data_IF_800729153054
#
_entry.id   IF_800729153054
#
_cell.length_a   1.000
_cell.length_b   1.000
_cell.length_c   1.000
_cell.angle_alpha   90.00
_cell.angle_beta   90.00
_cell.angle_gamma   90.00
#
_symmetry.space_group_name_H-M   'P 1'
#
loop_
_entity.id
_entity.type
_entity.pdbx_description
1 polymer ?
#
# COMPACT_ATOMS: atom_id res chain seq x y z
N UNK A 1 -4.05 8.04 16.86
CA UNK A 1 -3.37 8.46 15.99
C UNK A 1 -3.98 7.50 14.77
N UNK A 2 -3.10 6.05 15.30
CA UNK A 2 -3.99 5.17 13.96
C UNK A 2 -5.32 5.03 13.65
N UNK A 3 -6.34 5.46 15.14
CA UNK A 3 -8.36 5.45 14.40
C UNK A 3 -8.19 6.30 13.97
N UNK A 4 -7.61 7.58 14.09
CA UNK A 4 -7.93 8.99 13.38
C UNK A 4 -7.48 8.69 11.52
N UNK A 5 -6.05 8.05 11.43
CA UNK A 5 -5.58 7.97 10.12
C UNK A 5 -6.80 6.67 9.39
N UNK A 6 -7.13 6.11 10.06
CA UNK A 6 -8.02 4.89 9.71
C UNK A 6 -9.35 5.31 9.11
N UNK A 7 -9.88 6.29 9.93
CA UNK A 7 -11.30 6.91 9.43
C UNK A 7 -11.25 7.79 8.32
N UNK A 8 -10.07 8.59 8.13
CA UNK A 8 -10.07 9.48 7.18
C UNK A 8 -10.01 8.81 5.92
N UNK A 9 -8.82 7.91 5.77
CA UNK A 9 -8.53 6.60 4.73
C UNK A 9 -9.97 6.03 4.32
N UNK A 10 -10.44 5.64 5.11
CA UNK A 10 -11.57 4.80 5.13
C UNK A 10 -12.64 5.33 4.65
N UNK A 11 -12.99 6.90 4.90
CA UNK A 11 -13.79 7.80 4.20
C UNK A 11 -13.59 8.45 3.02
N UNK A 12 -12.50 8.24 3.10
CA UNK A 12 -11.73 8.88 1.00
C UNK A 12 -12.29 7.81 0.02
N UNK A 13 -11.50 6.70 0.25
CA UNK A 13 -11.90 5.39 -0.45
C UNK A 13 -13.33 5.09 -1.02
N UNK A 14 -14.08 5.06 0.29
CA UNK A 14 -15.36 4.71 0.29
C UNK A 14 -16.25 6.10 -0.24
N UNK A 15 -15.97 7.48 -1.00
CA UNK A 15 -16.73 8.20 -1.30
C UNK A 15 -16.85 8.79 -2.62
N UNK A 16 -16.08 7.90 -3.65
CA UNK A 16 -16.27 8.38 -5.06
C UNK A 16 -16.76 6.36 -5.29
N UNK A 17 -17.96 6.66 -4.99
CA UNK A 17 -19.08 5.82 -5.89
C UNK A 17 -19.00 5.90 -7.34
N UNK A 18 -18.21 5.53 -8.66
CA UNK A 18 -18.54 5.36 -9.65
C UNK A 18 -18.82 5.07 -10.77
N UNK A 19 -18.33 3.47 -10.49
CA UNK A 19 -18.26 2.07 -11.02
C UNK A 19 -18.82 0.95 -10.76
N UNK A 20 -19.99 1.01 -9.75
CA UNK A 20 -20.46 -0.21 -8.79
C UNK A 20 -19.84 -1.43 -8.55
N UNK A 21 -18.25 -0.98 -8.58
CA UNK A 21 -17.35 -1.77 -7.59
C UNK A 21 -16.73 -0.90 -6.01
N UNK A 22 -17.64 -1.82 -5.41
CA UNK A 22 -16.78 -0.96 -3.85
C UNK A 22 -15.74 -1.44 -4.04
N UNK A 23 -14.16 -0.39 -3.20
CA UNK A 23 -13.80 -1.45 -2.94
C UNK A 23 -13.85 -1.71 -1.53
N UNK A 24 -12.91 -3.41 -1.24
CA UNK A 24 -13.52 -3.73 0.27
C UNK A 24 -11.76 -3.47 1.19
N UNK A 25 -11.92 -2.91 2.10
CA UNK A 25 -10.79 -2.52 3.18
C UNK A 25 -11.03 -3.71 4.71
N UNK A 26 -9.72 -4.33 4.38
CA UNK A 26 -9.86 -5.35 5.50
C UNK A 26 -8.49 -4.68 6.43
N UNK A 27 -8.80 -4.80 7.68
CA UNK A 27 -8.07 -4.08 8.51
C UNK A 27 -7.98 -5.26 9.71
N UNK A 28 -6.34 -5.46 9.80
CA UNK A 28 -6.00 -6.96 10.49
C UNK A 28 -5.04 -5.75 11.73
N UNK A 29 -5.26 -6.88 12.99
CA UNK A 29 -4.09 -6.47 14.05
C UNK A 29 -2.46 -6.28 13.97
N UNK A 30 -1.96 -7.48 12.51
CA UNK A 30 -0.84 -7.65 12.40
C UNK A 30 -0.49 -6.98 11.10
N UNK A 31 -1.23 -5.81 10.11
CA UNK A 31 -1.20 -5.47 9.55
C UNK A 31 -2.00 -3.81 9.33
N UNK A 32 -1.50 -2.80 8.94
CA UNK A 32 -2.15 -1.50 8.63
C UNK A 32 -3.79 -1.71 7.92
N UNK A 33 -3.59 -2.19 6.88
CA UNK A 33 -4.54 -2.26 6.08
C UNK A 33 -4.64 -3.28 4.48
N UNK A 34 -5.41 -3.77 4.28
CA UNK A 34 -5.54 -4.90 2.91
C UNK A 34 -6.89 -4.35 2.47
N UNK A 35 -6.50 -3.32 1.05
CA UNK A 35 -7.70 -2.92 -0.08
C UNK A 35 -7.81 -4.46 -1.07
N UNK A 36 -8.87 -4.63 -1.24
CA UNK A 36 -9.21 -4.96 -1.98
C UNK A 36 -10.01 -3.92 -3.17
N UNK A 37 -9.10 -4.08 -4.50
CA UNK A 37 -10.16 -2.93 -5.14
C UNK A 37 -10.54 -3.97 -6.84
N UNK A 38 -11.80 -4.56 -6.67
CA UNK A 38 -12.29 -5.34 -7.58
C UNK A 38 -11.95 -4.77 -8.97
N UNK A 39 -11.43 -6.06 -9.92
CA UNK A 39 -10.58 -6.14 -11.54
C UNK A 39 -9.68 -5.38 -11.20
N UNK A 40 -8.88 -4.89 -10.49
CA UNK A 40 -7.36 -4.02 -10.13
C UNK A 40 -6.51 -4.87 -9.33
N UNK A 41 -6.95 -5.81 -8.33
CA UNK A 41 -6.05 -6.57 -7.47
C UNK A 41 -6.25 -6.08 -5.98
N UNK A 42 -5.13 -6.79 -5.06
CA UNK A 42 -4.67 -6.19 -3.72
C UNK A 42 -3.41 -5.63 -3.50
N UNK A 43 -3.80 -4.53 -2.23
CA UNK A 43 -2.43 -4.17 -2.18
C UNK A 43 -2.80 -4.19 -0.17
N UNK A 44 -1.72 -4.61 -0.18
CA UNK A 44 -1.03 -4.43 1.24
C UNK A 44 -0.37 -3.78 1.86
N UNK A 45 -0.97 -2.56 2.64
CA UNK A 45 -0.58 -1.24 2.76
C UNK A 45 0.10 -1.49 4.60
N UNK A 46 0.70 -0.69 4.15
CA UNK A 46 2.13 -0.30 5.91
C UNK A 46 1.80 1.41 5.41
N UNK A 47 1.40 1.59 6.81
CA UNK A 47 1.18 3.05 7.29
C UNK A 47 1.97 3.62 8.01
N UNK A 48 2.85 4.81 7.90
CA UNK A 48 3.81 5.76 8.85
C UNK A 48 3.75 7.05 9.11
N UNK A 49 3.16 7.31 10.77
CA UNK A 49 2.80 8.35 10.71
C UNK A 49 4.21 9.40 10.59
N UNK A 50 4.01 10.31 10.67
CA UNK A 50 4.97 11.45 11.26
C UNK A 50 6.00 11.93 9.68
N UNK A 51 7.05 12.73 9.80
CA UNK A 51 7.89 12.89 8.66
C UNK A 51 8.60 12.12 8.47
N UNK A 52 8.75 10.98 7.40
CA UNK A 52 9.73 9.90 6.87
C UNK A 52 10.86 10.23 6.49
N UNK A 53 11.94 10.12 6.81
CA UNK A 53 13.35 9.96 6.39
C UNK A 53 13.98 8.80 6.14
N UNK A 54 15.16 8.77 5.50
CA UNK A 54 15.80 7.24 4.95
C UNK A 54 17.04 7.87 4.72
N UNK A 55 17.80 7.19 5.67
CA UNK A 55 19.41 7.08 5.46
C UNK A 55 20.06 5.82 4.51
N UNK A 56 20.44 6.64 3.22
CA UNK A 56 20.85 5.25 2.19
C UNK A 56 22.00 4.39 2.15
N UNK A 57 23.06 5.38 3.68
CA UNK A 57 24.39 4.76 4.20
C UNK A 57 24.25 4.09 4.90
N UNK A 58 22.98 3.95 5.76
CA UNK A 58 23.22 2.98 7.17
C UNK A 58 21.27 2.46 7.16
N UNK A 59 20.91 2.13 5.81
CA UNK A 59 19.55 1.72 5.35
C UNK A 59 18.60 1.91 6.61
N UNK A 60 18.63 3.06 7.11
CA UNK A 60 17.81 3.21 8.22
C UNK A 60 16.50 4.68 7.72
N UNK A 61 15.62 3.91 8.72
CA UNK A 61 14.37 4.57 8.19
C UNK A 61 14.17 5.39 9.61
N UNK A 62 13.26 6.43 9.48
CA UNK A 62 13.18 7.73 10.57
C UNK A 62 11.65 8.34 10.67
N UNK A 63 11.15 8.01 11.55
CA UNK A 63 9.92 9.38 11.82
C UNK A 63 10.07 10.72 12.78
N UNK A 64 9.94 11.76 11.94
CA UNK A 64 10.34 12.91 12.68
C UNK A 64 8.58 13.29 13.32
N UNK A 65 8.10 13.47 14.29
CA UNK A 65 6.82 14.12 15.21
C UNK A 65 6.66 15.35 14.67
N UNK A 66 5.95 16.23 14.45
CA UNK A 66 5.64 17.50 13.77
C UNK A 66 5.43 18.36 14.90
N UNK A 67 4.82 18.12 15.68
CA UNK A 67 5.10 18.42 17.58
C UNK A 67 6.08 18.86 18.45
N UNK A 68 6.58 18.11 18.21
CA UNK A 68 8.09 18.04 19.25
C UNK A 68 9.24 17.76 18.41
N UNK A 69 9.55 17.65 17.09
CA UNK A 69 10.64 17.53 16.48
C UNK A 69 11.27 16.41 16.44
N UNK A 70 11.16 15.66 17.12
CA UNK A 70 11.23 14.37 17.83
C UNK A 70 11.80 13.20 16.77
N UNK A 71 12.90 12.80 16.33
CA UNK A 71 12.90 11.70 15.88
C UNK A 71 13.53 10.42 15.92
N UNK A 72 12.58 9.41 15.30
CA UNK A 72 12.77 7.75 16.03
C UNK A 72 13.29 7.33 14.64
N UNK A 73 14.23 5.82 15.13
CA UNK A 73 14.12 5.23 14.17
C UNK A 73 13.09 4.24 14.74
N UNK A 74 12.68 3.76 13.07
CA UNK A 74 11.62 3.00 12.87
C UNK A 74 11.87 1.75 12.00
N UNK A 75 10.81 0.92 12.09
CA UNK A 75 11.22 -0.66 11.35
C UNK A 75 11.14 -0.30 9.99
N UNK A 76 11.34 -0.91 9.20
CA UNK A 76 11.49 -1.02 7.79
C UNK A 76 10.01 -1.08 7.05
N UNK A 77 9.50 0.16 6.72
CA UNK A 77 8.18 -0.15 5.94
C UNK A 77 8.11 -1.13 5.31
N UNK A 78 8.71 -1.09 3.94
CA UNK A 78 8.55 -1.97 3.32
C UNK A 78 8.79 -3.57 3.84
N UNK A 79 9.46 -3.73 4.40
CA UNK A 79 9.60 -5.12 4.78
C UNK A 79 8.34 -5.55 5.60
N UNK A 80 7.67 -5.10 6.23
CA UNK A 80 6.41 -4.75 7.04
C UNK A 80 5.22 -4.84 6.09
N UNK A 81 5.15 -4.27 5.29
CA UNK A 81 4.04 -4.55 4.02
C UNK A 81 4.42 -5.74 3.21
N UNK A 82 5.45 -6.04 2.92
CA UNK A 82 6.16 -7.30 2.28
C UNK A 82 5.64 -9.17 2.76
N UNK A 83 6.15 -8.69 4.19
CA UNK A 83 5.90 -9.77 5.26
C UNK A 83 4.01 -10.10 5.28
N UNK A 84 3.78 -8.72 5.19
CA UNK A 84 2.22 -8.61 5.14
C UNK A 84 1.42 -10.09 4.26
N UNK A 85 2.23 -9.40 2.85
CA UNK A 85 1.96 -9.79 2.19
C UNK A 85 1.98 -11.29 1.61
N UNK A 86 3.02 -11.74 1.65
CA UNK A 86 3.63 -13.07 1.94
C UNK A 86 2.78 -13.89 2.66
N UNK A 87 2.77 -13.24 4.35
CA UNK A 87 1.98 -14.22 5.24
C UNK A 87 0.25 -14.65 4.85
N UNK A 88 0.02 -13.60 4.50
CA UNK A 88 -1.49 -13.71 3.66
C UNK A 88 -1.74 -15.03 2.68
N UNK A 89 -0.53 -14.58 1.52
CA UNK A 89 -0.37 -15.86 0.19
C UNK A 89 0.03 -16.55 0.79
N UNK A 90 0.93 -17.14 1.79
CA UNK A 90 0.63 -18.59 2.58
C UNK A 90 -0.60 -18.92 3.49
N UNK A 91 -1.68 -18.32 3.77
CA UNK A 91 -2.46 -18.68 4.59
C UNK A 91 -3.51 -19.55 2.82
N UNK A 92 -3.51 -18.49 1.98
CA UNK A 92 -4.49 -19.31 0.69
C UNK A 92 -3.57 -20.04 -0.10
N UNK A 93 -2.65 -20.25 -0.26
CA UNK A 93 -1.94 -20.87 -1.15
C UNK A 93 -2.56 -22.64 -1.50
N UNK A 94 -3.31 -23.04 -0.84
CA UNK A 94 -3.74 -23.90 -1.66
C UNK A 94 -5.04 -23.37 -2.36
N UNK A 95 -5.75 -22.61 -2.09
CA UNK A 95 -6.56 -21.73 -3.24
C UNK A 95 -5.82 -21.06 -3.93
N UNK A 96 -4.88 -20.45 -4.19
CA UNK A 96 -3.79 -20.05 -5.20
C UNK A 96 -3.58 -21.21 -6.17
N UNK A 97 -2.78 -22.44 -5.52
CA UNK A 97 -2.75 -23.44 -6.15
C UNK A 97 -3.65 -24.34 -7.41
N UNK A 98 -5.08 -23.96 -6.97
CA UNK A 98 -6.25 -24.07 -7.56
C UNK A 98 -6.37 -23.79 -8.95
N UNK A 99 -5.37 -22.28 -9.05
CA UNK A 99 -5.26 -21.67 -10.07
C UNK A 99 -3.69 -21.99 -10.90
N UNK A 100 -3.35 -22.61 -10.80
CA UNK A 100 -2.03 -22.91 -11.13
C UNK A 100 -1.66 -21.77 -12.42
N UNK A 101 -1.21 -20.91 -12.86
CA UNK A 101 -0.48 -20.62 -14.14
C UNK A 101 -1.41 -18.88 -13.98
N UNK A 102 -2.26 -18.68 -13.54
CA UNK A 102 -2.93 -17.63 -13.05
C UNK A 102 -2.40 -16.52 -12.57
N UNK A 103 -2.49 -15.42 -13.32
CA UNK A 103 -1.84 -14.24 -12.34
C UNK A 103 -2.70 -13.32 -11.51
N UNK A 104 -2.43 -12.99 -10.16
CA UNK A 104 -2.72 -12.42 -9.04
C UNK A 104 -2.16 -11.67 -8.82
N UNK A 105 -2.59 -10.13 -9.04
CA UNK A 105 -2.16 -8.84 -8.59
C UNK A 105 -2.08 -8.14 -7.33
N UNK A 106 -1.22 -8.79 -6.87
CA UNK A 106 -0.88 -8.45 -5.32
C UNK A 106 0.22 -7.22 -5.14
N UNK A 107 0.29 -6.68 -4.79
CA UNK A 107 1.43 -5.55 -4.23
C UNK A 107 1.61 -5.44 -2.75
N UNK A 108 2.74 -5.33 -2.51
CA UNK A 108 2.99 -4.54 -1.03
C UNK A 108 3.18 -3.06 -1.16
N UNK A 109 2.74 -2.21 -0.80
CA UNK A 109 2.90 -0.74 -0.75
C UNK A 109 2.79 0.28 1.00
N UNK A 110 3.51 1.32 0.78
CA UNK A 110 3.58 1.88 2.01
C UNK A 110 2.95 3.52 2.11
N UNK A 111 2.47 3.57 2.79
CA UNK A 111 1.88 4.96 2.81
C UNK A 111 2.29 6.16 3.90
N UNK A 112 3.04 7.45 3.70
CA UNK A 112 3.42 8.41 4.04
C UNK A 112 2.29 9.16 4.47
N UNK A 113 1.25 9.46 5.26
CA UNK A 113 -0.07 10.59 4.88
C UNK A 113 0.51 11.86 5.36
N UNK A 114 1.95 11.70 6.33
CA UNK A 114 2.25 13.71 6.68
C UNK A 114 3.69 13.67 6.38
N UNK A 115 4.26 12.72 4.98
CA UNK A 115 5.62 13.13 4.28
C UNK A 115 5.11 13.67 2.86
N UNK A 116 5.45 14.99 2.54
CA UNK A 116 5.03 15.37 1.00
C UNK A 116 6.06 14.18 -0.26
N UNK A 117 5.72 14.45 -1.00
CA UNK A 117 5.71 13.55 -2.26
C UNK A 117 7.42 14.48 -2.59
N UNK A 118 8.42 13.36 -2.64
CA UNK A 118 9.92 13.79 -2.36
C UNK A 118 9.69 14.48 -4.10
N UNK A 119 10.67 15.07 -4.53
CA UNK A 119 10.99 15.52 -6.14
C UNK A 119 12.40 14.56 -6.77
N UNK A 120 12.92 14.05 -6.13
CA UNK A 120 13.97 13.19 -6.17
C UNK A 120 12.87 11.54 -6.88
N UNK A 121 13.36 10.82 -7.60
CA UNK A 121 12.17 10.09 -8.56
C UNK A 121 13.02 8.56 -7.68
N UNK A 122 14.15 8.37 -6.89
CA UNK A 122 14.82 7.54 -5.98
C UNK A 122 14.99 8.18 -4.60
N UNK A 123 14.45 8.35 -3.35
CA UNK A 123 14.42 9.26 -2.89
C UNK A 123 14.98 8.19 -1.26
N UNK A 124 14.71 6.49 -1.80
CA UNK A 124 14.85 5.55 -0.89
C UNK A 124 15.80 4.68 -1.64
N UNK A 125 16.37 4.93 -2.50
CA UNK A 125 17.45 4.01 -3.26
C UNK A 125 16.76 3.57 -4.67
N UNK A 126 17.74 2.74 -5.21
CA UNK A 126 17.67 2.41 -6.62
C UNK A 126 16.71 0.95 -6.70
N UNK A 127 16.80 0.25 -5.80
CA UNK A 127 15.93 -0.86 -5.61
C UNK A 127 14.38 -0.54 -4.47
N UNK A 128 13.96 0.59 -4.40
CA UNK A 128 12.67 0.60 -3.94
C UNK A 128 11.59 1.55 -5.17
N UNK A 129 11.39 0.93 -5.86
CA UNK A 129 10.13 1.67 -6.65
C UNK A 129 9.43 2.71 -6.29
N UNK A 130 9.40 3.92 -7.04
CA UNK A 130 8.40 4.93 -6.03
C UNK A 130 6.60 4.73 -5.63
N UNK A 131 6.80 3.71 -6.99
CA UNK A 131 5.24 3.20 -7.52
C UNK A 131 4.51 2.49 -6.35
N UNK A 132 5.05 2.43 -5.26
CA UNK A 132 4.63 1.39 -4.10
C UNK A 132 4.58 2.34 -3.11
N UNK A 133 4.57 3.76 -3.36
CA UNK A 133 4.70 4.13 -1.90
C UNK A 133 3.33 5.62 -2.26
N UNK A 134 3.17 6.06 -1.15
CA UNK A 134 1.89 7.12 -1.22
C UNK A 134 2.32 7.79 -0.29
N UNK A 135 2.11 9.25 -0.85
CA UNK A 135 2.58 10.59 0.34
C UNK A 135 1.60 11.42 0.93
N UNK A 136 1.14 12.17 0.99
CA UNK A 136 0.82 13.35 1.66
C UNK A 136 -0.15 14.18 0.69
N UNK A 137 0.49 13.92 -0.66
CA UNK A 137 0.06 14.40 -2.42
C UNK A 137 -1.05 13.39 -2.70
N UNK A 138 -0.89 12.49 -2.37
CA UNK A 138 -1.71 11.36 -3.36
C UNK A 138 -3.04 10.99 -2.14
N UNK A 139 -2.85 11.64 -0.83
CA UNK A 139 -4.41 11.44 -0.43
C UNK A 139 -5.13 11.96 -1.14
N UNK A 140 -5.74 13.41 -1.71
CA UNK A 140 -6.66 13.98 -2.16
C UNK A 140 -7.76 12.90 -3.36
N UNK A 141 -6.29 12.42 -4.48
CA UNK A 141 -6.15 11.37 -5.34
C UNK A 141 -6.83 10.20 -4.99
N UNK A 142 -6.56 9.67 -3.84
CA UNK A 142 -6.24 8.63 -3.45
C UNK A 142 -6.90 7.37 -4.25
N UNK A 143 -7.93 7.05 -4.78
CA UNK A 143 -8.12 5.81 -5.30
C UNK A 143 -7.44 6.07 -6.42
N UNK A 144 -7.28 7.21 -7.48
CA UNK A 144 -6.52 6.98 -8.49
C UNK A 144 -4.90 6.78 -8.38
N UNK A 145 -4.19 6.83 -7.39
CA UNK A 145 -3.40 6.95 -7.01
C UNK A 145 -3.34 5.29 -6.67
N UNK A 146 -3.73 4.19 -6.03
CA UNK A 146 -4.10 2.97 -5.94
C UNK A 146 -4.50 2.39 -7.19
N UNK A 147 -4.84 2.93 -7.81
CA UNK A 147 -5.42 2.02 -9.22
C UNK A 147 -4.04 2.11 -10.17
N UNK A 148 -3.48 3.51 -10.21
CA UNK A 148 -2.12 3.78 -10.74
C UNK A 148 -1.20 2.51 -10.81
N UNK A 149 -1.02 2.27 -8.96
CA UNK A 149 0.16 1.54 -8.74
C UNK A 149 -0.16 0.34 -8.71
N UNK A 150 -1.63 -0.05 -8.29
CA UNK A 150 -2.04 -1.78 -9.23
C UNK A 150 -1.62 -1.69 -10.94
N UNK A 151 -2.07 -0.86 -11.55
CA UNK A 151 -1.57 -0.96 -13.01
C UNK A 151 -0.03 -1.16 -13.37
N UNK A 152 0.57 -0.41 -12.29
CA UNK A 152 2.20 -0.81 -12.16
C UNK A 152 2.29 -1.94 -12.07
N UNK A 153 1.74 -2.57 -10.99
CA UNK A 153 2.24 -3.60 -10.81
C UNK A 153 2.04 -5.02 -11.61
N UNK A 154 0.84 -4.85 -12.22
CA UNK A 154 0.84 -5.47 -13.21
C UNK A 154 1.24 -5.87 -14.59
N UNK A 155 1.77 -4.30 -15.27
CA UNK A 155 2.46 -4.35 -16.15
C UNK A 155 1.46 -5.16 -17.54
N UNK A 156 1.86 -5.46 -18.05
CA UNK A 156 1.24 -5.79 -19.14
C UNK A 156 0.26 -7.20 -19.09
N UNK A 157 0.56 -8.06 -18.08
CA UNK A 157 -0.25 -8.72 -17.56
C UNK A 157 -1.46 -9.03 -17.36
N UNK A 158 -2.86 -9.71 -17.69
CA UNK A 158 -3.97 -10.36 -17.33
C UNK A 158 -4.31 -10.58 -16.27
N UNK A 159 -5.22 -10.10 -15.76
CA UNK A 159 -5.31 -10.42 -14.09
C UNK A 159 -6.28 -11.18 -14.32
N UNK A 160 -6.17 -12.40 -13.38
CA UNK A 160 -6.89 -13.51 -13.61
C UNK A 160 -8.14 -12.85 -12.38
N UNK A 161 -9.59 -13.01 -13.03
CA UNK A 161 -10.85 -13.36 -11.69
C UNK A 161 -11.05 -14.32 -11.30
N UNK A 162 -11.29 -14.63 -9.83
CA UNK A 162 -12.18 -15.60 -9.17
C UNK A 162 -13.81 -15.19 -8.98
N UNK A 163 -14.65 -15.80 -9.97
CA UNK A 163 -15.56 -15.48 -9.81
C UNK A 163 -16.74 -15.32 -11.28
N UNK A 164 -17.70 -15.50 -11.21
CA UNK A 164 -18.69 -15.87 -12.24
C UNK A 164 -18.53 -13.81 -13.27
N UNK A 165 -18.06 -14.15 -14.48
CA UNK A 165 -17.95 -12.70 -15.08
C UNK A 165 -19.41 -12.06 -14.77
N UNK A 166 -19.02 -10.73 -14.32
CA UNK A 166 -20.33 -10.19 -13.71
C UNK A 166 -20.97 -9.33 -15.46
#
# INVERSE_FOLDING_TARGET
LRHFLDRHLYKRIFREKKDGATPYIVMSTLYDMIILLPNHGVIFLEIKGGIIGYDAQKQEWTSTRRDTKQTFKISNPIAQSLSAKHNIFNLFKDQFAEHKGKFFNLIHAVCFPNTPKPRDPKPFGPDKPLEIFLFQDDLPVLRASLEKMLNWSKGDKEIYRIGPPI
#
